data_IF_883353588612
#
_entry.id   IF_883353588612
#
_cell.length_a   1.000
_cell.length_b   1.000
_cell.length_c   1.000
_cell.angle_alpha   90.00
_cell.angle_beta   90.00
_cell.angle_gamma   90.00
#
_symmetry.space_group_name_H-M   'P 1'
#
loop_
_entity.id
_entity.type
_entity.pdbx_description
1 polymer ?
#
# COMPACT_ATOMS: atom_id res chain seq x y z
N UNK A 1 30.95 -40.55 -1.84
CA UNK A 1 31.63 -39.25 -1.84
C UNK A 1 31.12 -38.31 -3.41
N UNK A 2 29.80 -37.92 -2.75
CA UNK A 2 30.60 -36.17 -2.30
C UNK A 2 28.78 -35.68 -2.01
N UNK A 3 28.64 -35.73 -0.98
CA UNK A 3 27.72 -34.84 -0.38
C UNK A 3 27.38 -33.85 -0.56
N UNK A 4 27.09 -32.70 -1.85
CA UNK A 4 26.66 -31.40 -1.98
C UNK A 4 25.47 -31.02 -0.43
N UNK A 5 25.38 -30.61 0.49
CA UNK A 5 25.05 -29.97 1.58
C UNK A 5 25.68 -28.75 1.45
N UNK A 6 24.65 -27.74 0.85
CA UNK A 6 25.10 -26.06 0.63
C UNK A 6 24.13 -25.47 0.98
N UNK A 7 23.10 -25.85 2.25
CA UNK A 7 22.17 -24.91 2.51
C UNK A 7 22.49 -22.93 2.33
N UNK A 8 22.34 -22.58 1.42
CA UNK A 8 22.48 -21.17 0.77
C UNK A 8 22.02 -20.48 1.45
N UNK A 9 22.39 -20.12 2.71
CA UNK A 9 21.81 -19.36 3.50
C UNK A 9 21.96 -17.62 2.65
N UNK A 10 20.53 -17.66 1.89
CA UNK A 10 20.30 -16.08 1.38
C UNK A 10 20.67 -14.94 2.38
N UNK A 11 21.34 -14.19 2.02
CA UNK A 11 22.14 -12.98 3.14
C UNK A 11 20.86 -12.40 3.52
N UNK A 12 20.39 -12.67 4.30
CA UNK A 12 19.14 -11.20 4.92
C UNK A 12 19.17 -9.79 4.89
N UNK A 13 20.18 -9.79 4.37
CA UNK A 13 20.54 -8.10 4.27
C UNK A 13 19.75 -7.42 3.14
N UNK A 14 19.19 -7.89 2.28
CA UNK A 14 18.43 -7.02 1.12
C UNK A 14 17.10 -6.92 1.62
N UNK A 15 16.61 -6.90 2.76
CA UNK A 15 15.57 -7.30 3.02
C UNK A 15 15.00 -5.63 3.06
N UNK A 16 14.37 -4.59 1.68
CA UNK A 16 13.88 -3.37 1.62
C UNK A 16 12.61 -3.30 2.56
N UNK A 17 12.83 -2.99 4.26
CA UNK A 17 11.48 -2.55 4.71
C UNK A 17 10.61 -1.66 4.48
N UNK A 18 9.41 -2.72 3.64
CA UNK A 18 8.22 -1.83 3.39
C UNK A 18 7.56 -1.18 4.10
N UNK A 19 7.95 0.18 4.41
CA UNK A 19 7.49 1.30 5.32
C UNK A 19 5.73 1.74 5.04
N UNK A 20 4.75 1.58 5.74
CA UNK A 20 3.65 2.48 5.04
C UNK A 20 3.76 3.43 5.05
N UNK A 21 3.31 4.05 3.32
CA UNK A 21 3.38 5.61 2.67
C UNK A 21 2.72 6.47 3.51
N UNK A 22 3.12 7.59 3.67
CA UNK A 22 1.96 8.48 4.26
C UNK A 22 0.75 8.71 3.36
N UNK A 23 1.04 7.84 1.78
CA UNK A 23 -0.49 8.56 0.88
C UNK A 23 -1.90 7.37 1.35
N UNK A 24 -0.68 6.33 2.14
CA UNK A 24 -1.95 4.85 2.60
C UNK A 24 -2.36 5.89 3.79
N UNK A 25 -2.01 6.75 4.08
CA UNK A 25 -2.95 7.57 5.54
C UNK A 25 -3.95 8.08 5.15
N UNK A 26 -5.26 6.83 5.16
CA UNK A 26 -6.44 7.13 4.73
C UNK A 26 -6.91 6.48 4.16
N UNK A 27 -6.22 5.03 3.86
CA UNK A 27 -6.41 3.83 2.90
C UNK A 27 -7.55 3.50 4.64
N UNK A 28 -8.47 2.86 4.02
CA UNK A 28 -8.75 2.27 5.55
C UNK A 28 -9.40 0.66 5.01
N UNK A 29 -9.91 0.09 3.64
CA UNK A 29 -9.70 -1.25 3.44
C UNK A 29 -8.34 -1.06 2.26
N UNK A 30 -7.77 -2.31 1.82
CA UNK A 30 -7.10 -2.58 1.17
C UNK A 30 -7.25 -2.06 -0.71
N UNK A 31 -8.84 -1.92 -0.93
CA UNK A 31 -9.54 -1.74 -1.70
C UNK A 31 -9.99 0.13 -2.12
N UNK A 32 -9.56 0.70 -0.73
CA UNK A 32 -9.43 2.46 -0.81
C UNK A 32 -7.69 2.64 -1.41
N UNK A 33 -6.81 1.76 -1.43
CA UNK A 33 -5.63 1.85 -1.86
C UNK A 33 -5.46 2.04 -3.45
N UNK A 34 -4.92 3.26 -3.90
CA UNK A 34 -4.82 3.90 -5.31
C UNK A 34 -3.28 3.32 -5.70
N UNK A 35 -2.61 2.90 -4.82
CA UNK A 35 -1.36 3.10 -4.89
C UNK A 35 -1.16 1.49 -5.76
N UNK A 36 -0.15 1.62 -7.05
CA UNK A 36 -0.30 0.66 -8.08
C UNK A 36 -1.29 0.79 -8.82
N UNK A 37 -2.30 1.73 -9.09
CA UNK A 37 -3.64 1.39 -9.82
C UNK A 37 -2.87 2.28 -11.07
N UNK A 38 -2.92 1.58 -12.17
CA UNK A 38 -1.88 2.32 -13.65
C UNK A 38 -3.32 2.91 -14.13
N UNK A 39 -4.81 2.35 -14.23
CA UNK A 39 -5.93 2.95 -14.65
C UNK A 39 -6.30 4.14 -14.47
N UNK A 40 -5.96 5.32 -15.66
CA UNK A 40 -6.87 6.93 -14.92
C UNK A 40 -8.34 6.93 -14.12
N UNK A 41 -9.13 5.64 -14.57
CA UNK A 41 -10.58 6.04 -14.62
C UNK A 41 -10.82 5.42 -13.32
N UNK A 42 -10.27 4.18 -12.65
CA UNK A 42 -10.08 3.75 -11.34
C UNK A 42 -9.45 4.72 -10.57
N UNK A 43 -7.98 5.13 -10.64
CA UNK A 43 -7.47 5.73 -9.89
C UNK A 43 -8.71 7.22 -9.74
N UNK A 44 -9.39 7.96 -10.16
CA UNK A 44 -10.07 8.82 -9.78
C UNK A 44 -11.14 8.16 -9.74
N UNK A 45 -11.99 7.40 -9.12
CA UNK A 45 -13.29 6.73 -8.63
C UNK A 45 -12.27 6.50 -7.32
N UNK A 46 -11.55 6.02 -7.33
CA UNK A 46 -11.17 5.95 -5.62
C UNK A 46 -10.58 7.05 -4.86
N UNK A 47 -9.93 7.87 -5.96
CA UNK A 47 -9.73 9.21 -5.15
C UNK A 47 -10.96 9.99 -4.78
N UNK A 48 -11.63 9.91 -5.91
CA UNK A 48 -13.43 10.88 -5.30
C UNK A 48 -14.11 9.94 -4.31
N UNK A 49 -13.87 8.84 -3.34
CA UNK A 49 -14.33 8.17 -2.79
C UNK A 49 -13.75 8.80 -1.16
N UNK A 50 -12.33 8.90 -1.73
CA UNK A 50 -11.48 9.24 -0.22
C UNK A 50 -11.84 10.48 0.04
N UNK A 51 -11.27 11.97 -1.28
CA UNK A 51 -12.30 12.83 -0.68
C UNK A 51 -13.54 13.36 -0.40
N UNK A 52 -14.47 12.60 -1.21
CA UNK A 52 -15.84 12.32 -0.47
C UNK A 52 -16.26 12.31 1.26
N UNK A 53 -15.25 11.22 1.74
CA UNK A 53 -15.23 10.95 3.19
C UNK A 53 -14.27 11.77 3.97
N UNK A 54 -13.50 12.43 3.32
CA UNK A 54 -13.04 13.81 4.10
C UNK A 54 -13.61 14.76 4.33
N UNK A 55 -14.47 14.97 3.15
CA UNK A 55 -15.30 16.10 3.28
C UNK A 55 -16.89 15.89 4.05
N UNK A 56 -17.25 14.72 4.12
CA UNK A 56 -18.18 13.77 5.47
C UNK A 56 -17.64 14.78 6.47
N UNK A 57 -16.01 14.00 6.99
CA UNK A 57 -16.19 14.05 8.28
C UNK A 57 -15.38 15.37 8.69
N UNK A 58 -15.11 16.75 7.45
CA UNK A 58 -14.81 17.49 7.99
C UNK A 58 -16.54 18.46 8.41
N UNK A 59 -17.34 18.13 7.44
CA UNK A 59 -19.15 18.68 7.97
C UNK A 59 -19.59 18.10 9.04
N UNK A 60 -19.09 16.82 9.52
CA UNK A 60 -19.54 16.79 10.88
C UNK A 60 -18.99 17.58 12.35
N UNK A 61 -17.60 18.53 11.69
CA UNK A 61 -16.91 18.74 13.14
C UNK A 61 -17.21 19.98 13.41
N UNK A 62 -18.45 21.39 12.54
CA UNK A 62 -19.06 22.13 12.79
C UNK A 62 -20.33 21.54 13.97
#
# INVERSE_FOLDING_TARGET
>A
MVAHEEDRAVPSSDVIPLTRMPQQTGVWTPDDDWTGIISQMERRKLQNRQNQRAYRASATTE
#
